data_IF_973965108974
#
_entry.id   IF_973965108974
#
_cell.length_a   1.000
_cell.length_b   1.000
_cell.length_c   1.000
_cell.angle_alpha   90.00
_cell.angle_beta   90.00
_cell.angle_gamma   90.00
#
_symmetry.space_group_name_H-M   'P 1'
#
loop_
_entity.id
_entity.type
_entity.pdbx_description
1 polymer ?
#
# COMPACT_ATOMS: atom_id res chain seq x y z
N UNK A 1 -37.19 -58.76 55.08
CA UNK A 1 -37.81 -59.85 55.77
C UNK A 1 -37.12 -61.00 54.48
N UNK A 2 -36.90 -62.19 55.18
CA UNK A 2 -35.54 -63.00 54.68
C UNK A 2 -35.76 -64.30 53.99
N UNK A 3 -35.14 -64.87 53.47
CA UNK A 3 -33.82 -65.66 53.92
C UNK A 3 -33.30 -66.69 52.89
N UNK A 4 -32.00 -66.39 52.81
CA UNK A 4 -30.77 -67.97 53.64
C UNK A 4 -30.91 -68.83 52.91
N UNK A 5 -29.74 -69.38 51.76
CA UNK A 5 -28.25 -69.78 52.35
C UNK A 5 -28.03 -71.17 52.47
N UNK A 6 -27.52 -71.63 51.77
CA UNK A 6 -26.28 -72.94 51.76
C UNK A 6 -25.71 -73.46 50.40
N UNK A 7 -24.33 -74.53 50.51
CA UNK A 7 -23.79 -74.10 51.30
C UNK A 7 -22.11 -75.39 50.53
N UNK A 8 -21.36 -75.39 50.89
CA UNK A 8 -20.08 -75.70 50.65
C UNK A 8 -19.36 -76.26 49.62
N UNK A 9 -18.13 -75.64 49.10
CA UNK A 9 -16.48 -76.33 48.73
C UNK A 9 -16.37 -77.35 48.58
N UNK A 10 -15.16 -78.08 48.06
CA UNK A 10 -14.32 -77.96 48.33
C UNK A 10 -12.73 -77.18 47.37
N UNK A 11 -11.42 -77.46 48.26
CA UNK A 11 -10.08 -77.01 47.30
C UNK A 11 -9.80 -77.98 46.87
N UNK A 12 -8.57 -77.94 45.75
CA UNK A 12 -7.46 -78.45 45.75
C UNK A 12 -6.45 -76.96 44.85
N UNK A 13 -5.11 -77.20 45.60
CA UNK A 13 -4.19 -76.80 45.72
C UNK A 13 -3.28 -77.17 44.43
N UNK A 14 -2.43 -76.22 43.90
CA UNK A 14 -1.31 -77.21 42.92
C UNK A 14 -0.12 -75.96 42.17
N UNK A 15 0.80 -75.86 43.31
CA UNK A 15 2.08 -75.70 43.21
C UNK A 15 2.66 -75.05 42.24
N UNK A 16 3.12 -73.72 42.28
CA UNK A 16 5.21 -73.90 41.75
C UNK A 16 4.96 -72.39 41.07
N UNK A 17 5.55 -71.68 41.34
CA UNK A 17 7.26 -70.90 41.13
C UNK A 17 6.82 -69.73 40.33
N UNK A 18 6.82 -68.74 40.95
CA UNK A 18 7.55 -67.13 40.17
C UNK A 18 9.34 -67.89 40.54
N UNK A 19 9.89 -67.84 40.08
CA UNK A 19 10.75 -65.92 39.85
C UNK A 19 11.13 -65.14 38.45
N UNK A 20 10.61 -64.00 38.63
CA UNK A 20 11.59 -63.01 38.15
C UNK A 20 12.18 -62.35 36.98
N UNK A 21 11.80 -60.86 37.03
CA UNK A 21 12.62 -60.10 35.54
C UNK A 21 12.21 -60.04 34.20
N UNK A 22 11.88 -58.64 33.97
CA UNK A 22 12.44 -57.53 34.00
C UNK A 22 11.35 -56.51 34.48
N UNK A 23 12.16 -55.16 35.27
CA UNK A 23 11.06 -54.25 34.68
C UNK A 23 11.85 -53.30 33.81
N UNK A 24 11.70 -51.94 33.30
CA UNK A 24 11.52 -51.36 32.61
C UNK A 24 11.15 -50.98 31.24
N UNK A 25 10.38 -50.24 30.49
CA UNK A 25 10.09 -48.74 31.15
C UNK A 25 8.70 -48.39 30.06
N UNK A 26 8.10 -48.10 30.62
CA UNK A 26 6.90 -46.52 30.34
C UNK A 26 7.89 -46.03 29.17
N UNK A 27 7.30 -46.19 27.78
CA UNK A 27 7.60 -44.74 27.25
C UNK A 27 6.50 -45.07 25.99
N UNK A 28 5.30 -44.07 26.51
CA UNK A 28 5.84 -43.18 26.09
C UNK A 28 5.08 -42.17 24.80
N UNK A 29 3.48 -42.15 24.81
CA UNK A 29 2.70 -42.10 23.90
C UNK A 29 3.14 -40.14 23.16
N UNK A 30 4.27 -40.15 22.31
CA UNK A 30 4.27 -39.14 21.59
C UNK A 30 4.22 -39.24 20.29
N UNK A 31 2.99 -39.47 19.73
CA UNK A 31 2.54 -38.97 18.19
C UNK A 31 2.54 -38.00 18.23
N UNK A 32 4.19 -37.46 17.68
CA UNK A 32 4.75 -36.61 16.68
C UNK A 32 3.90 -36.18 15.66
N UNK A 33 2.53 -35.41 15.63
CA UNK A 33 2.80 -34.40 14.76
C UNK A 33 2.99 -33.29 14.79
N UNK A 34 4.31 -33.55 13.38
CA UNK A 34 4.68 -32.23 12.85
C UNK A 34 3.31 -31.63 11.80
N UNK A 35 3.33 -30.01 12.78
CA UNK A 35 2.69 -29.19 12.06
C UNK A 35 3.50 -29.06 10.52
N UNK A 36 2.62 -29.94 10.14
CA UNK A 36 2.63 -29.64 8.17
C UNK A 36 1.84 -28.19 7.67
N UNK A 37 2.38 -26.98 8.17
CA UNK A 37 1.94 -25.91 7.28
C UNK A 37 3.42 -24.99 7.19
N UNK A 38 4.07 -25.63 6.25
CA UNK A 38 4.78 -23.98 5.43
C UNK A 38 3.71 -23.05 5.04
N UNK A 39 3.75 -21.90 5.57
CA UNK A 39 2.93 -20.53 5.29
C UNK A 39 2.84 -20.71 3.85
N UNK A 40 1.51 -20.68 3.37
CA UNK A 40 1.47 -19.97 1.90
C UNK A 40 1.94 -18.75 1.72
N UNK A 41 2.64 -18.14 0.74
CA UNK A 41 2.08 -17.13 0.11
C UNK A 41 1.27 -15.49 1.02
N UNK A 42 0.21 -16.25 0.75
CA UNK A 42 -1.28 -15.82 1.62
C UNK A 42 -0.95 -15.13 2.89
N UNK A 43 -0.03 -15.99 3.64
CA UNK A 43 -0.17 -15.68 5.51
C UNK A 43 0.83 -14.45 5.43
N UNK A 44 1.75 -14.15 4.49
CA UNK A 44 2.56 -12.59 4.75
C UNK A 44 2.03 -11.58 4.73
N UNK A 45 0.58 -11.47 4.08
CA UNK A 45 -0.08 -10.37 3.65
C UNK A 45 -1.12 -9.66 4.79
N UNK A 46 -1.45 -11.16 5.56
CA UNK A 46 -2.14 -10.68 6.83
C UNK A 46 -1.44 -9.82 8.25
N UNK A 47 0.39 -10.47 8.22
CA UNK A 47 0.91 -9.70 8.71
C UNK A 47 0.98 -7.85 8.03
N UNK A 48 1.12 -7.24 7.05
CA UNK A 48 0.85 -6.16 6.65
C UNK A 48 -0.08 -5.26 7.39
N UNK A 49 -1.53 -5.96 7.74
CA UNK A 49 -2.65 -5.75 8.10
C UNK A 49 -2.75 -5.35 9.75
N UNK A 50 -1.61 -6.26 10.30
CA UNK A 50 -1.38 -5.85 11.91
C UNK A 50 0.20 -5.45 12.21
N UNK A 51 0.65 -4.15 11.30
CA UNK A 51 1.92 -3.81 11.84
C UNK A 51 1.39 -2.49 12.81
N UNK A 52 0.20 -2.39 13.11
CA UNK A 52 0.06 -1.21 14.21
C UNK A 52 0.02 -1.32 15.37
N UNK A 53 -0.10 -2.89 15.75
CA UNK A 53 -0.11 -3.77 17.32
C UNK A 53 1.46 -3.65 17.54
N UNK A 54 2.24 -4.17 16.80
CA UNK A 54 3.88 -4.08 17.74
C UNK A 54 4.38 -2.80 17.26
N UNK A 55 3.90 -1.73 16.81
CA UNK A 55 4.28 -0.35 16.59
C UNK A 55 3.38 0.76 17.79
N UNK A 56 2.96 -0.08 18.46
CA UNK A 56 2.09 1.16 19.59
C UNK A 56 3.20 1.51 20.46
N UNK A 57 4.07 1.13 20.55
CA UNK A 57 5.10 1.40 21.71
C UNK A 57 6.01 2.94 21.34
N UNK A 58 5.56 2.79 19.96
CA UNK A 58 6.41 4.23 19.27
C UNK A 58 5.51 5.43 19.23
N UNK A 59 4.20 4.94 19.44
CA UNK A 59 2.96 6.06 18.97
C UNK A 59 2.63 6.57 20.52
N UNK A 60 3.63 6.12 21.62
CA UNK A 60 3.54 6.50 22.80
C UNK A 60 4.50 8.20 22.49
N UNK A 61 4.94 8.47 21.60
CA UNK A 61 5.53 9.60 21.48
C UNK A 61 4.69 10.48 21.16
N UNK A 62 4.21 11.37 21.51
CA UNK A 62 3.46 12.53 21.02
C UNK A 62 3.78 13.74 20.03
N UNK A 63 4.90 12.91 19.04
CA UNK A 63 5.45 13.96 18.32
C UNK A 63 5.53 13.53 16.66
N UNK A 64 5.26 12.41 16.53
CA UNK A 64 5.05 11.85 14.95
C UNK A 64 3.23 12.95 14.80
N UNK A 65 3.28 13.51 13.77
CA UNK A 65 1.72 14.30 12.96
C UNK A 65 1.33 13.57 12.02
N UNK A 66 0.15 13.31 11.70
CA UNK A 66 -0.32 12.60 10.24
C UNK A 66 0.31 13.34 9.05
N UNK A 67 0.30 14.49 9.38
CA UNK A 67 1.39 15.44 8.13
C UNK A 67 2.63 14.30 8.03
N UNK A 68 2.99 13.89 8.87
CA UNK A 68 4.78 13.65 8.25
C UNK A 68 4.22 12.23 7.98
N UNK A 69 3.44 11.41 8.08
CA UNK A 69 3.26 10.54 7.39
C UNK A 69 2.82 10.92 5.80
N UNK A 70 2.21 11.46 6.08
CA UNK A 70 1.44 11.39 4.24
C UNK A 70 2.44 12.13 3.68
N UNK A 71 3.82 13.21 4.04
CA UNK A 71 4.70 14.01 4.03
C UNK A 71 5.69 12.62 3.19
N UNK A 72 6.00 11.61 4.17
CA UNK A 72 6.81 10.85 4.03
C UNK A 72 6.80 9.85 2.79
N UNK A 73 5.23 9.60 2.93
CA UNK A 73 4.22 8.95 1.76
C UNK A 73 4.75 9.14 0.28
N UNK A 74 4.05 10.36 0.25
CA UNK A 74 4.70 10.84 -1.09
C UNK A 74 6.24 11.02 -1.47
N UNK A 75 6.86 11.53 -0.41
CA UNK A 75 8.81 11.20 -0.91
C UNK A 75 8.65 9.72 -1.41
N UNK A 76 8.61 8.93 -0.65
CA UNK A 76 8.94 7.22 -0.78
C UNK A 76 8.04 7.27 -2.46
N UNK A 77 7.06 7.75 -3.01
CA UNK A 77 6.23 7.67 -3.98
C UNK A 77 7.07 7.91 -4.88
N UNK A 78 7.86 9.45 -4.54
CA UNK A 78 8.46 10.46 -6.16
C UNK A 78 9.54 9.75 -5.93
N UNK A 79 10.45 9.46 -4.62
CA UNK A 79 11.91 8.88 -4.95
C UNK A 79 11.72 7.35 -6.36
N UNK A 80 10.40 6.68 -5.32
CA UNK A 80 10.38 5.33 -6.23
C UNK A 80 9.86 5.62 -7.82
N UNK A 81 8.81 6.98 -8.41
CA UNK A 81 8.70 6.98 -9.60
C UNK A 81 9.84 7.94 -10.55
N UNK A 82 10.76 8.30 -9.33
CA UNK A 82 11.88 9.06 -9.78
C UNK A 82 12.71 8.12 -10.85
N UNK A 83 12.91 7.09 -9.67
CA UNK A 83 14.10 6.09 -10.02
C UNK A 83 13.51 5.00 -11.41
N UNK A 84 12.42 4.79 -11.15
CA UNK A 84 11.96 3.86 -12.29
C UNK A 84 12.10 4.75 -14.09
N UNK A 85 11.54 5.83 -13.54
CA UNK A 85 11.63 7.08 -14.89
C UNK A 85 13.25 7.05 -15.39
N UNK A 86 13.94 7.61 -14.13
CA UNK A 86 15.52 7.76 -14.64
C UNK A 86 15.68 6.06 -15.54
N UNK A 87 15.61 5.17 -14.83
CA UNK A 87 16.20 3.50 -15.19
C UNK A 87 15.49 3.49 -16.40
N UNK A 88 14.47 3.38 -16.88
CA UNK A 88 13.55 3.38 -17.94
C UNK A 88 13.90 3.80 -18.90
N UNK A 89 13.98 5.90 -18.42
CA UNK A 89 14.83 6.42 -19.72
C UNK A 89 16.55 5.75 -20.16
N UNK A 90 17.20 5.27 -19.43
CA UNK A 90 18.21 4.98 -19.50
C UNK A 90 18.75 3.63 -20.09
N UNK A 91 17.32 3.08 -19.87
CA UNK A 91 17.25 1.73 -20.88
C UNK A 91 17.09 2.42 -22.12
N UNK A 92 16.06 2.86 -22.06
CA UNK A 92 15.45 2.97 -23.96
C UNK A 92 17.03 3.81 -24.50
N UNK A 93 17.46 4.62 -23.95
CA UNK A 93 18.61 5.40 -24.38
C UNK A 93 19.80 4.39 -24.54
N UNK A 94 19.78 3.41 -24.02
CA UNK A 94 20.69 2.48 -24.25
C UNK A 94 20.79 1.40 -25.40
N UNK A 95 19.00 1.63 -25.58
CA UNK A 95 18.63 0.89 -26.94
C UNK A 95 18.77 1.23 -28.31
N UNK A 96 19.46 2.75 -28.31
CA UNK A 96 18.73 3.85 -29.47
C UNK A 96 17.51 3.64 -29.81
N UNK A 97 16.26 3.64 -28.13
CA UNK A 97 15.02 3.82 -29.01
C UNK A 97 14.58 4.99 -28.26
N UNK A 98 15.17 5.87 -27.79
CA UNK A 98 14.62 6.75 -27.07
C UNK A 98 15.69 8.08 -27.07
N UNK A 99 15.88 9.25 -27.28
CA UNK A 99 17.30 10.24 -27.06
C UNK A 99 17.27 10.43 -25.60
N UNK A 100 18.00 11.25 -25.31
CA UNK A 100 18.34 12.01 -24.33
C UNK A 100 16.56 13.50 -24.05
N UNK A 101 16.44 14.38 -23.28
CA UNK A 101 15.46 15.31 -22.93
C UNK A 101 16.67 16.28 -23.42
N UNK A 102 15.77 16.75 -24.62
CA UNK A 102 15.87 18.51 -25.42
C UNK A 102 16.29 19.27 -24.07
N UNK A 103 15.37 19.20 -23.33
CA UNK A 103 15.05 20.50 -22.28
C UNK A 103 14.67 19.71 -20.99
N UNK A 104 16.09 19.21 -20.58
CA UNK A 104 16.36 18.83 -18.86
C UNK A 104 15.38 19.17 -18.15
N UNK A 105 15.26 21.15 -17.89
CA UNK A 105 14.67 22.02 -17.01
C UNK A 105 13.02 21.52 -17.19
N UNK A 106 12.64 21.72 -18.09
CA UNK A 106 11.18 21.42 -18.99
C UNK A 106 10.86 20.08 -17.85
N UNK A 107 11.58 19.35 -17.75
CA UNK A 107 11.24 17.74 -18.03
C UNK A 107 11.41 17.68 -16.49
N UNK A 108 11.99 18.21 -15.66
CA UNK A 108 12.46 18.51 -13.78
C UNK A 108 11.14 19.26 -13.45
N UNK A 109 10.79 20.28 -14.00
CA UNK A 109 9.57 20.97 -13.55
C UNK A 109 8.61 20.54 -13.77
N UNK A 110 8.40 19.62 -15.24
CA UNK A 110 6.76 18.87 -14.88
C UNK A 110 6.54 17.91 -13.91
N UNK A 111 7.73 17.26 -13.72
CA UNK A 111 8.03 16.20 -12.81
C UNK A 111 7.40 16.60 -11.51
N UNK A 112 8.29 17.55 -10.94
CA UNK A 112 8.23 18.16 -9.68
C UNK A 112 6.48 18.94 -9.83
N UNK A 113 6.23 19.40 -10.41
CA UNK A 113 4.89 19.90 -10.37
C UNK A 113 3.76 19.12 -10.47
N UNK A 114 3.89 17.89 -10.83
CA UNK A 114 3.06 16.42 -10.58
C UNK A 114 3.51 15.92 -9.21
N UNK A 115 4.50 16.12 -8.81
CA UNK A 115 4.82 15.68 -7.56
C UNK A 115 3.98 16.34 -6.31
N UNK A 116 3.90 17.43 -6.82
CA UNK A 116 3.26 18.60 -5.88
C UNK A 116 1.68 18.15 -5.93
N UNK A 117 1.40 18.01 -7.20
CA UNK A 117 -0.02 17.57 -7.25
C UNK A 117 -0.35 16.62 -6.68
N UNK A 118 0.26 15.76 -6.59
CA UNK A 118 0.57 13.89 -6.09
C UNK A 118 0.38 14.51 -4.33
N UNK A 119 0.93 15.59 -4.43
CA UNK A 119 1.35 15.63 -2.14
C UNK A 119 -0.15 16.16 -2.00
N UNK A 120 -0.59 17.09 -2.95
CA UNK A 120 -1.77 17.95 -2.57
C UNK A 120 -2.70 17.11 -2.82
N UNK A 121 -3.54 16.26 -3.33
CA UNK A 121 -4.16 15.12 -3.35
C UNK A 121 -3.85 14.32 -2.62
N UNK A 122 -2.69 14.01 -1.81
CA UNK A 122 -2.51 13.08 -0.81
C UNK A 122 -2.96 13.81 0.61
N UNK A 123 -2.52 15.15 0.64
CA UNK A 123 -3.35 15.96 1.82
C UNK A 123 -5.07 15.32 2.00
N UNK A 124 -5.87 16.32 0.84
CA UNK A 124 -6.91 15.40 0.91
C UNK A 124 -7.59 14.64 0.97
N UNK A 125 -6.80 13.38 0.53
CA UNK A 125 -7.41 11.90 0.14
C UNK A 125 -7.46 11.47 1.83
N UNK A 126 -5.66 11.66 2.39
CA UNK A 126 -5.50 11.20 3.73
C UNK A 126 -6.31 11.50 4.85
N UNK A 127 -7.12 12.70 4.78
CA UNK A 127 -7.76 13.93 5.59
C UNK A 127 -9.43 13.44 5.38
N UNK A 128 -9.78 12.75 4.07
CA UNK A 128 -10.97 12.43 3.94
C UNK A 128 -11.52 10.71 4.10
N UNK A 129 -10.42 10.20 3.90
CA UNK A 129 -10.31 8.52 4.11
C UNK A 129 -10.18 8.35 5.86
N UNK A 130 -9.25 9.10 6.61
CA UNK A 130 -9.76 8.93 7.96
C UNK A 130 -11.12 8.98 8.47
N UNK A 131 -12.02 9.67 7.93
CA UNK A 131 -13.65 9.69 8.02
C UNK A 131 -14.13 9.03 7.87
N UNK A 132 -13.69 8.12 6.47
CA UNK A 132 -14.92 6.99 6.15
C UNK A 132 -14.14 6.02 4.99
N UNK A 133 -14.43 4.86 5.56
CA UNK A 133 -13.95 4.25 4.77
C UNK A 133 -14.32 3.97 3.51
N UNK A 134 -16.05 4.52 3.29
CA UNK A 134 -16.55 4.66 1.88
C UNK A 134 -15.65 5.72 1.24
N UNK A 135 -15.53 6.26 1.34
CA UNK A 135 -14.55 7.32 0.82
C UNK A 135 -13.43 6.45 0.42
N UNK A 136 -12.12 5.87 1.07
CA UNK A 136 -11.31 5.35 0.35
C UNK A 136 -11.35 4.42 -0.53
N UNK A 137 -12.80 3.43 0.11
CA UNK A 137 -13.11 2.93 -1.45
C UNK A 137 -13.23 3.41 -2.70
N UNK A 138 -13.93 4.33 -2.60
CA UNK A 138 -14.25 5.05 -3.45
C UNK A 138 -12.87 5.61 -4.30
N UNK A 139 -11.92 6.39 -3.57
CA UNK A 139 -10.54 6.97 -4.17
C UNK A 139 -10.17 5.71 -4.59
N UNK A 140 -9.62 4.27 -4.48
CA UNK A 140 -9.13 3.52 -4.67
C UNK A 140 -9.81 3.46 -6.15
N UNK A 141 -11.00 3.19 -6.39
CA UNK A 141 -12.13 3.12 -7.98
C UNK A 141 -11.73 4.16 -8.64
N UNK A 142 -11.78 5.66 -8.18
CA UNK A 142 -11.24 6.96 -9.02
C UNK A 142 -9.45 6.91 -9.37
N UNK A 143 -8.84 6.53 -8.55
CA UNK A 143 -7.29 6.38 -8.96
C UNK A 143 -7.43 5.44 -9.90
N UNK A 144 -7.59 4.33 -9.91
CA UNK A 144 -7.71 3.17 -11.17
C UNK A 144 -8.37 3.98 -12.94
N UNK A 145 -9.36 4.77 -12.73
CA UNK A 145 -9.80 5.47 -13.63
C UNK A 145 -9.02 6.89 -13.76
N UNK A 146 -8.14 7.89 -12.99
CA UNK A 146 -7.36 8.65 -13.24
C UNK A 146 -5.90 8.12 -14.29
N UNK A 147 -5.92 7.38 -14.49
CA UNK A 147 -4.94 6.34 -14.79
C UNK A 147 -4.52 7.02 -16.52
N UNK A 148 -6.05 6.43 -17.19
CA UNK A 148 -6.16 6.36 -18.85
C UNK A 148 -6.66 7.91 -18.74
N UNK A 149 -7.32 8.77 -18.23
CA UNK A 149 -7.55 10.11 -18.11
C UNK A 149 -6.49 11.39 -17.79
N UNK A 150 -5.43 10.74 -16.79
CA UNK A 150 -4.36 11.99 -16.17
C UNK A 150 -3.52 12.04 -17.82
N UNK A 151 -3.47 12.00 -19.18
CA UNK A 151 -2.95 12.67 -19.91
C UNK A 151 -1.37 11.70 -20.59
N UNK A 152 -1.57 10.43 -19.20
CA UNK A 152 0.02 9.39 -19.52
C UNK A 152 -0.17 8.87 -20.60
N UNK A 153 -1.34 8.22 -21.43
CA UNK A 153 -1.44 7.18 -22.12
C UNK A 153 -2.05 7.51 -23.43
N UNK A 154 -2.18 8.90 -23.90
CA UNK A 154 -2.41 9.71 -24.72
C UNK A 154 -1.70 11.08 -25.08
N UNK A 155 -1.72 11.63 -26.33
CA UNK A 155 -1.39 13.20 -26.62
C UNK A 155 -2.82 13.84 -26.57
N UNK A 156 -2.53 15.17 -26.01
CA UNK A 156 -3.58 15.95 -26.21
C UNK A 156 -3.81 16.54 -27.76
N UNK A 157 -2.74 16.50 -28.60
CA UNK A 157 -3.14 16.89 -29.63
C UNK A 157 -3.59 15.88 -30.67
N UNK A 158 -3.54 14.69 -30.17
CA UNK A 158 -4.52 13.15 -30.85
C UNK A 158 -5.67 13.27 -30.66
N UNK A 159 -6.16 14.35 -29.90
CA UNK A 159 -7.87 13.95 -29.69
C UNK A 159 -8.73 14.89 -30.73
N UNK A 160 -9.75 15.08 -31.01
CA UNK A 160 -10.48 15.80 -31.45
C UNK A 160 -10.62 16.89 -30.49
N UNK A 161 -10.85 18.23 -31.20
CA UNK A 161 -10.75 19.53 -30.49
C UNK A 161 -11.98 19.61 -29.45
N UNK A 162 -13.31 18.96 -29.18
CA UNK A 162 -13.69 19.16 -28.12
C UNK A 162 -13.31 18.21 -27.23
N UNK A 163 -12.74 17.42 -27.18
CA UNK A 163 -11.60 16.52 -25.72
C UNK A 163 -10.85 17.35 -25.48
N UNK A 164 -9.83 18.13 -26.20
CA UNK A 164 -9.22 18.71 -25.90
C UNK A 164 -9.01 19.74 -25.26
N UNK A 165 -10.19 20.42 -25.09
CA UNK A 165 -10.63 21.32 -23.90
C UNK A 165 -11.31 20.75 -22.77
N UNK A 166 -11.79 19.71 -22.95
CA UNK A 166 -12.31 19.07 -21.25
C UNK A 166 -10.73 18.54 -20.65
N UNK A 167 -9.49 17.96 -21.44
CA UNK A 167 -8.87 16.98 -20.65
C UNK A 167 -7.93 18.19 -20.38
N UNK A 168 -7.69 19.17 -20.74
CA UNK A 168 -6.89 20.57 -20.58
C UNK A 168 -7.32 20.87 -18.85
N UNK A 169 -8.80 21.04 -18.03
CA UNK A 169 -9.36 21.06 -17.29
C UNK A 169 -8.56 20.46 -15.99
N UNK A 170 -8.13 18.73 -16.48
CA UNK A 170 -7.21 18.22 -15.83
C UNK A 170 -5.90 18.79 -15.35
N UNK A 171 -5.37 19.27 -13.97
CA UNK A 171 -4.45 19.64 -13.85
C UNK A 171 -3.13 18.46 -14.15
N UNK A 172 -3.39 17.41 -13.94
CA UNK A 172 -2.33 16.59 -14.48
C UNK A 172 -1.86 16.16 -15.59
N UNK A 173 -2.22 16.73 -16.89
CA UNK A 173 -2.49 16.57 -18.13
C UNK A 173 -1.16 17.70 -18.36
N UNK A 174 -1.54 18.54 -17.45
CA UNK A 174 -0.41 19.81 -18.39
C UNK A 174 1.22 19.40 -17.82
N UNK A 175 1.17 18.60 -16.82
CA UNK A 175 2.01 18.35 -15.42
C UNK A 175 3.27 17.56 -16.84
N UNK A 176 1.99 16.49 -17.62
CA UNK A 176 2.79 15.19 -18.25
C UNK A 176 2.71 15.87 -19.97
N UNK A 177 2.43 17.30 -20.51
CA UNK A 177 2.61 17.41 -21.54
C UNK A 177 4.16 18.44 -21.09
N UNK A 178 3.99 18.79 -20.18
CA UNK A 178 5.88 19.44 -19.92
C UNK A 178 6.77 18.55 -20.15
N UNK A 179 6.29 17.29 -19.77
CA UNK A 179 7.51 16.33 -19.52
C UNK A 179 7.34 15.76 -20.93
N UNK A 180 6.87 16.02 -21.70
CA UNK A 180 6.61 15.88 -23.13
C UNK A 180 7.51 16.71 -24.12
N UNK A 181 6.79 17.98 -23.78
CA UNK A 181 8.06 19.08 -24.30
C UNK A 181 9.31 19.09 -23.75
N UNK A 182 9.66 18.55 -22.61
CA UNK A 182 11.05 18.84 -22.44
C UNK A 182 11.87 17.75 -23.31
N UNK A 183 11.53 16.13 -23.79
CA UNK A 183 11.63 15.35 -24.58
C UNK A 183 12.04 15.77 -25.76
N UNK A 184 11.06 16.16 -26.31
CA UNK A 184 10.65 16.13 -28.20
C UNK A 184 10.54 17.55 -28.56
N UNK A 185 10.89 18.80 -27.65
CA UNK A 185 11.16 20.22 -28.27
C UNK A 185 9.79 20.56 -29.18
N UNK A 186 9.99 21.26 -29.55
CA UNK A 186 9.05 21.87 -30.84
C UNK A 186 9.09 20.55 -32.08
N UNK A 187 8.95 19.63 -31.81
CA UNK A 187 9.10 18.69 -32.76
C UNK A 187 7.66 17.62 -32.53
N UNK A 188 6.81 18.01 -31.21
CA UNK A 188 5.35 17.32 -30.92
C UNK A 188 4.68 18.49 -30.27
N UNK A 189 3.63 19.00 -31.05
CA UNK A 189 2.73 20.22 -30.45
C UNK A 189 2.22 19.97 -28.90
N UNK A 190 2.52 20.32 -28.01
CA UNK A 190 2.35 20.11 -26.75
C UNK A 190 1.14 21.50 -26.46
N UNK A 191 0.32 21.22 -25.36
CA UNK A 191 -0.83 22.17 -24.82
C UNK A 191 -0.73 22.50 -23.15
N UNK A 192 0.27 22.54 -23.20
CA UNK A 192 0.73 22.88 -21.64
C UNK A 192 0.62 24.19 -21.29
N UNK A 193 -0.03 24.91 -19.91
CA UNK A 193 -0.58 25.41 -19.30
C UNK A 193 0.30 25.34 -17.84
N UNK A 194 1.67 25.98 -17.38
CA UNK A 194 2.19 25.28 -15.94
C UNK A 194 1.73 26.31 -14.99
N UNK A 195 1.32 27.83 -15.28
CA UNK A 195 0.65 28.77 -14.67
C UNK A 195 -0.43 28.51 -14.13
N UNK A 196 -1.52 27.05 -15.14
CA UNK A 196 -2.64 27.00 -14.19
C UNK A 196 -2.16 25.70 -13.35
N UNK A 197 -1.44 25.45 -13.89
CA UNK A 197 -1.19 23.99 -12.58
C UNK A 197 -0.65 24.05 -11.70
N UNK A 198 0.23 25.26 -11.31
CA UNK A 198 0.69 25.63 -10.02
C UNK A 198 -0.90 26.35 -9.37
N UNK A 199 -1.50 27.08 -10.31
CA UNK A 199 -2.67 27.95 -9.66
C UNK A 199 -3.57 26.66 -8.56
N UNK A 200 -3.80 25.13 -9.39
CA UNK A 200 -4.02 24.33 -9.11
C UNK A 200 -3.56 23.92 -8.13
N UNK A 201 -2.51 23.38 -7.69
CA UNK A 201 -1.53 23.03 -6.98
C UNK A 201 -1.68 23.79 -5.76
N UNK A 202 -1.87 25.26 -5.76
CA UNK A 202 -1.99 25.85 -4.37
C UNK A 202 -3.23 25.68 -3.73
N UNK A 203 -4.14 25.92 -4.45
CA UNK A 203 -5.70 25.76 -4.03
C UNK A 203 -6.09 24.50 -3.41
N UNK A 204 -5.15 23.20 -4.15
CA UNK A 204 -5.75 22.05 -3.50
C UNK A 204 -4.45 21.91 -2.30
N UNK A 205 -3.27 22.48 -2.22
CA UNK A 205 -2.82 21.92 -1.14
C UNK A 205 -3.20 22.84 0.56
N UNK A 206 -3.96 24.12 -0.25
CA UNK A 206 -4.65 25.26 0.75
C UNK A 206 -5.64 24.42 1.28
N UNK A 207 -6.61 23.67 0.68
CA UNK A 207 -7.63 22.98 0.92
C UNK A 207 -7.29 21.18 2.04
N UNK A 208 -6.36 20.69 1.28
CA UNK A 208 -6.11 19.46 1.58
C UNK A 208 -4.98 20.08 3.25
N UNK A 209 -4.63 20.52 3.32
CA UNK A 209 -4.18 21.31 4.41
C UNK A 209 -5.35 22.02 5.40
N UNK A 210 -6.34 22.40 5.27
CA UNK A 210 -7.47 22.94 6.08
C UNK A 210 -8.18 21.52 6.53
N UNK A 211 -7.85 20.27 5.88
CA UNK A 211 -9.00 19.38 5.87
C UNK A 211 -8.00 18.03 6.63
N UNK A 212 -7.04 18.68 7.04
CA UNK A 212 -6.05 17.72 7.79
C UNK A 212 -5.82 18.37 9.20
N UNK A 213 -5.83 19.63 8.99
CA UNK A 213 -5.90 20.39 10.12
C UNK A 213 -7.32 20.20 11.09
N UNK A 214 -8.45 20.05 10.07
CA UNK A 214 -9.83 19.94 11.29
C UNK A 214 -9.78 18.74 11.35
N UNK A 215 -8.73 17.68 10.55
CA UNK A 215 -9.04 15.97 11.15
C UNK A 215 -8.58 15.75 12.56
N UNK A 216 -7.27 16.69 12.49
CA UNK A 216 -6.15 16.38 13.69
C UNK A 216 -7.32 16.88 15.11
N UNK A 217 -7.61 18.15 15.12
CA UNK A 217 -8.86 19.08 16.08
C UNK A 217 -9.70 18.22 16.81
N UNK A 218 -9.95 16.42 15.95
CA UNK A 218 -11.43 15.92 16.30
C UNK A 218 -10.66 15.29 16.82
N UNK A 219 -9.37 14.71 16.60
CA UNK A 219 -8.57 13.73 18.02
C UNK A 219 -8.29 13.68 18.69
N UNK A 220 -7.95 14.67 18.94
CA UNK A 220 -7.49 15.34 20.47
C UNK A 220 -8.71 15.70 21.56
N UNK A 221 -9.74 15.54 21.08
CA UNK A 221 -11.37 15.30 21.78
C UNK A 221 -11.87 14.36 22.10
N UNK A 222 -11.14 13.08 21.65
CA UNK A 222 -12.25 11.91 22.02
C UNK A 222 -11.17 11.10 22.92
#
# INVERSE_FOLDING_TARGET
>A
MPELRADRHPRADGLRRQPRAHASLRTGRTRWQLPDKKPTSAERTNRCAKAIEPNLGLLHHRNVKIIDLLITRVLLELVGGTTSFVLLALIFFLVDTMPLPEDLLTVLLGWLLLGWLALALGFIVGALSERSDTFERIWQVANYLLFPISGAVYMVDWLPRFLQEVVLLLPMVHGVEMIRHGYWGGLLPTHENPAYLVACNLVLTLMGLALVRASENKVELE
#
